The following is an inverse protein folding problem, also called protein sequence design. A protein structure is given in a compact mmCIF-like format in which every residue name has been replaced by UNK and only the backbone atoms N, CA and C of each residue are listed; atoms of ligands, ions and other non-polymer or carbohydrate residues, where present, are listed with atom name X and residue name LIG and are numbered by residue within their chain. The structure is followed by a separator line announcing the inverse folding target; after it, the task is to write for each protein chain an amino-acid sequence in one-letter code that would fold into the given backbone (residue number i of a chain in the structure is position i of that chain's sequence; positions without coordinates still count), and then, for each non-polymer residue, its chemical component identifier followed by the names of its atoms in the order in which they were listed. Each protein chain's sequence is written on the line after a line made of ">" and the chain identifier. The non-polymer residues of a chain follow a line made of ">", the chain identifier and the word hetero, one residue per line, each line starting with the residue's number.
data_IF_064888777304
#
_entry.id   IF_064888777304
#
_cell.length_a   1.000
_cell.length_b   1.000
_cell.length_c   1.000
_cell.angle_alpha   90.00
_cell.angle_beta   90.00
_cell.angle_gamma   90.00
#
_symmetry.space_group_name_H-M   'P 1'
#
loop_
_entity.id
_entity.type
_entity.pdbx_description
1 polymer ?
#
# COMPACT_ATOMS: atom_id res chain seq x y z
N UNK A 1 14.85 4.86 12.02
CA UNK A 1 14.78 6.15 10.35
C UNK A 1 15.59 7.25 10.69
N UNK A 2 16.25 7.71 10.30
CA UNK A 2 16.33 9.23 10.08
C UNK A 2 15.42 10.14 9.74
N UNK A 3 15.38 11.54 9.51
CA UNK A 3 14.63 12.22 8.65
C UNK A 3 15.17 12.31 7.23
N UNK A 4 14.46 12.41 6.63
CA UNK A 4 14.75 12.26 5.00
C UNK A 4 13.97 14.00 4.48
N UNK A 5 14.58 15.13 3.60
CA UNK A 5 14.14 16.05 3.71
C UNK A 5 12.82 15.85 2.16
N UNK A 6 13.53 14.89 1.28
CA UNK A 6 12.62 14.01 0.39
C UNK A 6 11.39 13.61 0.53
N UNK A 7 11.18 13.39 1.62
CA UNK A 7 10.00 12.36 1.85
C UNK A 7 9.24 12.52 3.05
N UNK A 8 7.64 12.61 2.92
CA UNK A 8 6.74 13.40 3.40
C UNK A 8 6.19 12.20 3.86
N UNK A 9 6.23 12.31 5.29
CA UNK A 9 5.45 11.27 6.08
C UNK A 9 4.04 11.66 6.12
N UNK A 10 2.78 11.07 5.68
CA UNK A 10 1.48 11.44 5.49
C UNK A 10 0.63 10.74 6.40
N UNK A 11 0.99 9.58 7.29
CA UNK A 11 0.36 9.13 7.85
C UNK A 11 0.87 7.60 8.19
N UNK A 12 0.73 6.48 9.37
CA UNK A 12 0.90 5.09 9.35
C UNK A 12 -0.69 4.19 10.30
N UNK A 13 -0.21 3.40 9.73
CA UNK A 13 -1.17 2.03 10.61
C UNK A 13 -0.79 0.91 11.09
N UNK A 14 -1.11 0.57 12.09
CA UNK A 14 -0.59 -0.80 12.77
C UNK A 14 -1.07 -1.80 12.90
N UNK A 15 -0.29 -2.78 12.40
CA UNK A 15 -1.58 -4.21 13.30
C UNK A 15 -0.03 -5.41 13.88
N UNK A 16 -0.97 -6.03 14.15
CA UNK A 16 0.28 -7.33 15.08
C UNK A 16 1.78 -7.79 14.39
N UNK A 17 1.25 -7.65 13.24
CA UNK A 17 2.51 -8.03 12.23
C UNK A 17 3.84 -7.12 12.18
N UNK A 18 2.97 -5.62 11.62
CA UNK A 18 4.27 -4.70 11.79
C UNK A 18 3.49 -3.41 11.95
N UNK A 19 4.12 -2.16 11.01
CA UNK A 19 3.22 -0.90 10.33
C UNK A 19 3.63 -0.95 9.09
N UNK A 20 2.79 0.33 8.76
CA UNK A 20 2.65 0.46 7.28
C UNK A 20 2.96 2.18 7.35
N UNK A 21 3.80 2.53 6.86
CA UNK A 21 4.02 4.15 6.61
C UNK A 21 3.29 4.52 4.93
N UNK A 22 2.25 5.69 5.38
CA UNK A 22 2.00 6.16 3.96
C UNK A 22 2.93 7.52 4.08
N UNK A 23 3.50 7.59 3.11
CA UNK A 23 4.61 8.87 2.11
C UNK A 23 4.34 9.15 0.81
N UNK A 24 4.87 10.19 0.82
CA UNK A 24 4.96 11.11 -0.47
C UNK A 24 6.39 11.47 -0.62
N UNK A 25 6.66 11.01 -1.89
CA UNK A 25 8.28 11.38 -2.28
C UNK A 25 8.23 11.58 -4.26
N UNK A 26 8.55 12.56 -4.25
CA UNK A 26 8.61 13.07 -5.89
C UNK A 26 7.21 13.49 -6.31
N UNK A 27 6.14 13.87 -5.53
CA UNK A 27 4.27 13.62 -5.43
C UNK A 27 3.71 12.60 -5.58
N UNK A 28 4.64 11.40 -5.84
CA UNK A 28 3.61 10.10 -5.53
C UNK A 28 3.47 9.69 -4.44
N UNK A 29 1.83 9.28 -4.06
CA UNK A 29 1.84 8.16 -2.33
C UNK A 29 2.74 7.08 -2.60
N UNK A 30 3.27 6.85 -1.44
CA UNK A 30 4.18 5.15 -1.34
C UNK A 30 3.94 4.50 -0.34
N UNK A 31 3.45 3.48 0.21
CA UNK A 31 3.51 2.41 1.13
C UNK A 31 4.72 1.71 1.60
N UNK A 32 5.14 2.20 2.12
CA UNK A 32 6.50 1.12 3.15
C UNK A 32 5.87 0.53 4.04
N UNK A 33 5.90 -0.60 4.20
CA UNK A 33 6.10 -1.76 5.22
C UNK A 33 6.87 -2.34 5.76
N UNK A 34 7.09 -1.96 7.07
CA UNK A 34 7.93 -2.78 8.00
C UNK A 34 7.51 -4.08 9.00
N UNK A 35 7.26 -5.16 8.34
CA UNK A 35 6.98 -6.40 9.07
C UNK A 35 7.89 -6.69 10.37
N UNK A 36 7.61 -7.30 11.60
CA UNK A 36 7.96 -7.49 12.96
C UNK A 36 9.16 -8.40 12.10
N UNK A 37 10.20 -7.87 12.57
CA UNK A 37 11.10 -9.27 12.17
C UNK A 37 11.97 -9.46 10.60
N UNK A 38 11.09 -8.45 10.05
CA UNK A 38 11.60 -8.62 8.65
C UNK A 38 12.42 -7.06 8.43
N UNK A 39 12.91 -7.26 7.23
CA UNK A 39 13.47 -6.35 6.35
C UNK A 39 11.99 -5.10 5.80
N UNK A 40 11.81 -3.98 6.02
CA UNK A 40 11.21 -2.81 5.30
C UNK A 40 11.32 -2.81 3.94
N UNK A 41 10.16 -2.97 3.11
CA UNK A 41 10.14 -2.59 1.79
C UNK A 41 9.05 -1.83 1.43
N UNK A 42 9.08 -1.13 0.32
CA UNK A 42 7.83 -0.28 -0.46
C UNK A 42 7.41 -1.02 -1.33
N UNK A 43 5.76 -0.94 -1.24
CA UNK A 43 4.58 -2.07 -2.17
C UNK A 43 5.61 -1.84 -3.57
N UNK A 44 5.03 -2.15 -4.29
CA UNK A 44 5.58 -2.32 -5.87
C UNK A 44 4.19 -2.46 -6.68
N UNK A 45 4.01 -1.56 -7.63
CA UNK A 45 3.12 -1.54 -8.56
C UNK A 45 3.64 -1.50 -10.11
N UNK A 46 2.71 -1.83 -11.01
CA UNK A 46 3.03 -1.97 -12.25
C UNK A 46 3.04 -0.56 -13.06
N UNK A 47 2.62 0.81 -12.22
CA UNK A 47 1.38 1.65 -13.24
C UNK A 47 3.20 2.80 -12.12
N UNK A 48 3.41 3.42 -13.24
CA UNK A 48 4.47 4.66 -13.13
C UNK A 48 3.56 6.12 -12.36
N UNK A 49 2.23 6.28 -12.68
CA UNK A 49 1.56 7.12 -11.85
C UNK A 49 0.44 6.42 -11.48
N UNK A 50 -0.05 7.06 -9.98
CA UNK A 50 -1.18 6.33 -9.65
C UNK A 50 -1.46 6.99 -8.28
N UNK A 51 -2.64 6.27 -7.78
CA UNK A 51 -2.94 6.95 -5.97
C UNK A 51 -3.26 5.13 -5.54
N UNK A 52 -2.96 5.37 -4.35
CA UNK A 52 -2.73 4.45 -3.65
C UNK A 52 -2.76 5.00 -2.08
N UNK A 53 -3.69 4.06 -1.37
CA UNK A 53 -4.06 4.10 0.07
C UNK A 53 -4.23 2.78 0.82
N UNK A 54 -3.95 2.65 1.98
CA UNK A 54 -4.14 1.56 3.15
C UNK A 54 -5.30 1.93 3.34
N UNK A 55 -6.58 0.80 2.43
CA UNK A 55 -8.41 1.29 3.02
C UNK A 55 -8.97 1.39 4.12
N UNK A 56 -8.22 0.17 4.93
CA UNK A 56 -8.80 -0.45 6.25
C UNK A 56 -7.31 -2.01 6.62
N UNK A 57 -7.47 -1.94 8.10
CA UNK A 57 -7.16 -2.86 8.65
C UNK A 57 -8.15 -3.97 9.32
N UNK A 58 -8.86 -4.56 9.01
CA UNK A 58 -10.08 -4.97 9.28
C UNK A 58 -9.87 -5.82 10.51
N UNK A 59 -8.54 -6.31 10.52
CA UNK A 59 -8.53 -7.17 12.01
C UNK A 59 -7.46 -7.11 12.37
N UNK A 60 -6.55 -6.39 13.81
CA UNK A 60 -5.71 -5.91 13.88
C UNK A 60 -4.30 -7.19 14.09
N UNK A 61 -4.50 -8.25 14.13
CA UNK A 61 -3.86 -9.50 14.41
C UNK A 61 -3.52 -9.80 12.79
N UNK A 62 -4.16 -9.77 11.82
CA UNK A 62 -3.87 -10.20 10.48
C UNK A 62 -2.69 -10.22 9.96
N UNK A 63 -2.29 -10.84 8.87
CA UNK A 63 -1.05 -10.94 8.27
C UNK A 63 -1.38 -10.11 7.11
N UNK A 64 -2.53 -9.54 7.11
CA UNK A 64 -2.46 -8.69 5.89
C UNK A 64 -3.04 -7.37 5.96
N UNK A 65 -3.07 -6.87 4.65
CA UNK A 65 -3.73 -5.47 4.74
C UNK A 65 -4.58 -4.93 3.58
N UNK A 66 -5.36 -4.28 3.51
CA UNK A 66 -6.02 -4.18 1.88
C UNK A 66 -5.63 -2.52 1.64
N UNK A 67 -5.24 -2.55 0.45
CA UNK A 67 -4.79 -1.42 -0.10
C UNK A 67 -6.21 -0.77 -1.40
N UNK A 68 -6.23 0.39 -1.73
CA UNK A 68 -7.01 0.37 -2.63
C UNK A 68 -5.79 1.31 -3.92
N UNK A 69 -5.79 0.88 -4.70
CA UNK A 69 -5.01 1.38 -6.09
C UNK A 69 -5.50 1.77 -7.45
N UNK A 70 -5.37 2.44 -8.05
CA UNK A 70 -6.20 3.14 -9.32
C UNK A 70 -4.88 3.80 -10.39
N UNK A 71 -5.09 3.60 -11.68
CA UNK A 71 -4.26 4.59 -12.14
C UNK A 71 -4.88 5.23 -13.55
N UNK A 72 -4.12 6.03 -14.63
CA UNK A 72 -5.55 6.53 -15.61
C UNK A 72 -5.36 5.39 -16.91
N UNK A 73 -4.49 4.58 -16.69
CA UNK A 73 -5.06 2.96 -17.59
C UNK A 73 -5.43 1.27 -16.58
N UNK A 74 -6.01 1.99 -15.32
CA UNK A 74 -6.45 0.96 -14.74
C UNK A 74 -7.71 1.36 -14.03
N UNK A 75 -8.68 0.48 -14.00
CA UNK A 75 -10.06 0.99 -12.89
C UNK A 75 -9.45 0.73 -11.75
N UNK A 76 -10.12 1.14 -10.45
CA UNK A 76 -9.72 0.98 -9.15
C UNK A 76 -9.86 -0.51 -8.78
N UNK A 77 -8.96 -0.80 -8.00
CA UNK A 77 -9.08 -2.00 -7.14
C UNK A 77 -8.55 -2.07 -5.92
N UNK A 78 -9.41 -3.17 -5.18
CA UNK A 78 -9.17 -3.63 -3.58
C UNK A 78 -8.00 -4.78 -3.81
N UNK A 79 -6.86 -4.12 -3.31
CA UNK A 79 -6.15 -5.59 -3.17
C UNK A 79 -5.69 -5.96 -2.13
N UNK A 80 -5.09 -7.07 -1.52
CA UNK A 80 -4.77 -7.75 -0.37
C UNK A 80 -3.08 -7.88 -0.41
N UNK A 81 -2.90 -7.26 0.37
CA UNK A 81 -1.02 -7.46 0.81
C UNK A 81 -0.81 -8.27 2.02
N UNK A 82 -0.24 -9.43 1.53
CA UNK A 82 0.75 -10.39 2.24
C UNK A 82 1.84 -9.41 3.24
N UNK A 83 2.35 -9.15 4.42
CA UNK A 83 2.75 -8.16 5.05
C UNK A 83 4.15 -8.92 5.36
N UNK A 84 4.29 -10.05 5.44
CA UNK A 84 5.44 -10.66 5.04
C UNK A 84 6.11 -10.62 3.99
N UNK A 85 5.77 -10.87 3.03
CA UNK A 85 6.37 -10.97 1.21
C UNK A 85 6.06 -10.29 0.45
N UNK A 86 5.48 -9.41 0.89
CA UNK A 86 4.59 -8.00 -0.29
C UNK A 86 3.95 -8.48 -1.07
N UNK A 87 3.69 -10.18 -1.28
CA UNK A 87 2.58 -10.90 -2.14
C UNK A 87 1.04 -10.10 -2.75
N UNK A 88 0.84 -9.35 -3.63
CA UNK A 88 -0.71 -8.98 -3.90
C UNK A 88 -1.71 -9.79 -4.60
N UNK A 89 -2.74 -9.76 -3.91
CA UNK A 89 -3.83 -10.53 -4.55
C UNK A 89 -4.75 -9.26 -4.98
N UNK A 90 -5.37 -9.48 -6.35
CA UNK A 90 -6.56 -8.07 -6.25
C UNK A 90 -8.00 -9.11 -5.90
N UNK A 91 -8.70 -8.91 -5.14
CA UNK A 91 -9.83 -9.01 -3.96
C UNK A 91 -11.29 -8.55 -4.94
N UNK A 92 -10.85 -6.64 -5.35
CA UNK A 92 -12.28 -6.54 -6.40
C UNK A 92 -11.53 -5.55 -7.69
N UNK A 93 -12.02 -5.67 -8.66
CA UNK A 93 -11.65 -4.67 -9.44
C UNK A 93 -13.15 -4.34 -9.86
N UNK A 94 -13.28 -2.60 -10.11
CA UNK A 94 -14.29 -1.88 -10.54
C UNK A 94 -14.43 -1.91 -11.74
N UNK A 95 -15.60 -2.68 -12.50
CA UNK A 95 -15.52 -2.74 -13.58
C UNK A 95 -16.05 -1.61 -14.89
N UNK A 96 -15.51 -1.14 -15.80
CA UNK A 96 -15.59 -0.11 -17.18
C UNK A 96 -16.77 -0.77 -17.17
N UNK A 97 -17.79 -0.27 -17.53
CA UNK A 97 -19.05 -0.92 -18.57
C UNK A 97 -18.57 0.40 -19.84
N UNK A 98 -17.85 -0.52 -21.17
CA UNK A 98 -17.75 0.73 -22.28
C UNK A 98 -16.40 0.49 -22.85
N UNK A 99 -15.98 -0.29 -23.83
CA UNK A 99 -17.11 0.37 -25.23
C UNK A 99 -18.01 -0.66 -25.60
#
# INVERSE_FOLDING_TARGET
>A
MAHDEQVMLEGLSLNARGLSLSLREGGLPIIEVRPQGLSAYRVQLPDAAYSLYVQDTLEFDSDRIRLRYQSLNRPAQVRQLTLATGEQVVLKETPVLGT
#
